data_IF_239848287572
#
_entry.id   IF_239848287572
#
_cell.length_a   1.000
_cell.length_b   1.000
_cell.length_c   1.000
_cell.angle_alpha   90.00
_cell.angle_beta   90.00
_cell.angle_gamma   90.00
#
_symmetry.space_group_name_H-M   'P 1'
#
loop_
_entity.id
_entity.type
_entity.pdbx_description
1 polymer ?
#
# COMPACT_ATOMS: atom_id res chain seq x y z
N UNK A 1 2.08 16.96 -19.10
CA UNK A 1 1.19 18.04 -18.30
C UNK A 1 0.82 17.29 -16.83
N UNK A 2 -0.01 16.19 -17.12
CA UNK A 2 -0.84 15.47 -16.24
C UNK A 2 -0.42 15.30 -15.18
N UNK A 3 0.83 14.43 -15.22
CA UNK A 3 1.75 13.76 -14.13
C UNK A 3 2.12 14.98 -13.56
N UNK A 4 3.09 15.86 -14.14
CA UNK A 4 3.27 17.38 -13.27
C UNK A 4 2.72 18.00 -12.32
N UNK A 5 1.02 18.10 -12.94
CA UNK A 5 -0.02 18.30 -12.08
C UNK A 5 -0.14 17.50 -10.92
N UNK A 6 -0.39 16.97 -11.37
CA UNK A 6 -0.60 15.59 -10.43
C UNK A 6 0.24 15.96 -9.55
N UNK A 7 1.63 16.23 -9.31
CA UNK A 7 3.11 15.74 -8.58
C UNK A 7 2.64 17.31 -7.58
N UNK A 8 1.97 18.18 -8.25
CA UNK A 8 2.33 19.81 -8.18
C UNK A 8 1.16 19.69 -7.04
N UNK A 9 -0.51 18.71 -7.31
CA UNK A 9 -1.42 19.23 -6.38
C UNK A 9 -1.46 18.61 -5.80
N UNK A 10 -0.53 17.22 -4.94
CA UNK A 10 -0.32 16.46 -4.36
C UNK A 10 0.85 16.42 -3.24
N UNK A 11 2.00 17.50 -3.69
CA UNK A 11 2.75 17.72 -2.68
C UNK A 11 2.22 18.43 -0.80
N UNK A 12 1.54 18.65 -1.16
CA UNK A 12 0.74 19.25 0.12
C UNK A 12 -0.39 18.00 0.87
N UNK A 13 0.26 18.14 2.18
CA UNK A 13 -0.97 17.54 2.88
C UNK A 13 -2.26 18.12 3.00
N UNK A 14 -3.25 17.23 2.85
CA UNK A 14 -4.49 18.02 3.12
C UNK A 14 -4.70 19.11 3.84
N UNK A 15 -5.43 19.93 4.19
CA UNK A 15 -5.75 21.61 5.14
C UNK A 15 -6.28 20.27 6.40
N UNK A 16 -7.15 19.53 6.62
CA UNK A 16 -7.39 18.93 7.95
C UNK A 16 -6.27 18.11 8.04
N UNK A 17 -4.71 17.62 7.95
CA UNK A 17 -3.54 17.03 8.25
C UNK A 17 -3.39 18.16 10.12
N UNK A 18 -3.51 17.22 10.98
CA UNK A 18 -2.49 17.77 11.86
C UNK A 18 -1.18 17.28 12.27
N UNK A 19 -0.32 18.73 12.24
CA UNK A 19 1.18 17.92 12.16
C UNK A 19 1.62 17.90 13.70
N UNK A 20 0.65 18.03 15.13
CA UNK A 20 1.17 17.41 16.25
C UNK A 20 0.78 15.66 16.40
N UNK A 21 -0.13 15.43 15.70
CA UNK A 21 -0.45 14.47 15.58
C UNK A 21 0.33 13.75 14.72
N UNK A 22 0.65 13.95 13.10
CA UNK A 22 1.99 12.94 12.54
C UNK A 22 3.10 12.89 13.29
N UNK A 23 3.64 14.09 14.01
CA UNK A 23 4.92 13.76 14.62
C UNK A 23 4.39 13.13 16.21
N UNK A 24 3.75 12.66 16.61
CA UNK A 24 3.12 11.74 17.62
C UNK A 24 3.12 10.27 17.07
N UNK A 25 2.32 9.83 15.84
CA UNK A 25 2.46 9.12 14.92
C UNK A 25 3.62 8.52 14.68
N UNK A 26 4.31 9.27 14.37
CA UNK A 26 5.85 9.20 13.70
C UNK A 26 6.78 8.64 14.74
N UNK A 27 6.51 9.03 15.96
CA UNK A 27 7.48 8.89 17.30
C UNK A 27 6.82 7.79 17.87
N UNK A 28 5.56 6.93 17.72
CA UNK A 28 5.21 6.17 18.02
C UNK A 28 5.82 4.77 17.50
N UNK A 29 5.75 5.08 16.01
CA UNK A 29 5.94 3.72 15.15
C UNK A 29 7.67 3.60 15.11
N UNK A 30 8.30 4.82 15.48
CA UNK A 30 9.72 4.45 15.49
C UNK A 30 10.23 3.89 16.68
N UNK A 31 9.43 4.09 17.61
CA UNK A 31 9.43 3.62 19.09
C UNK A 31 9.33 1.98 18.77
N UNK A 32 8.16 1.89 18.66
CA UNK A 32 8.10 -0.15 18.24
C UNK A 32 8.48 -0.57 16.67
N UNK A 33 8.88 0.36 16.16
CA UNK A 33 9.77 0.00 14.77
C UNK A 33 9.66 -1.50 14.56
N UNK A 34 10.28 -2.08 15.31
CA UNK A 34 10.51 -3.58 14.76
C UNK A 34 9.36 -4.32 15.01
N UNK A 35 8.99 -3.98 15.52
CA UNK A 35 7.70 -5.02 16.15
C UNK A 35 6.49 -4.60 14.84
N UNK A 36 6.39 -3.41 15.05
CA UNK A 36 5.74 -2.61 13.53
C UNK A 36 6.18 -3.39 12.67
N UNK A 37 7.40 -3.60 11.82
CA UNK A 37 7.53 -4.25 10.63
C UNK A 37 7.31 -5.56 10.59
N UNK A 38 7.32 -6.25 12.15
CA UNK A 38 6.82 -7.54 12.15
C UNK A 38 5.56 -7.61 12.11
N UNK A 39 4.96 -7.15 12.59
CA UNK A 39 3.18 -7.30 12.66
C UNK A 39 2.96 -6.54 10.64
N UNK A 40 3.50 -5.84 10.10
CA UNK A 40 2.88 -5.37 8.57
C UNK A 40 3.64 -6.92 8.32
N UNK A 41 4.62 -7.12 8.36
CA UNK A 41 4.96 -8.48 7.45
C UNK A 41 4.02 -10.10 7.76
N UNK A 42 3.84 -10.17 9.04
CA UNK A 42 3.82 -11.28 9.44
C UNK A 42 1.79 -11.52 9.64
N UNK A 43 0.93 -10.32 10.14
CA UNK A 43 -0.13 -10.16 10.03
C UNK A 43 -0.92 -8.94 8.47
N UNK A 44 -0.71 -8.02 8.12
CA UNK A 44 -0.63 -6.96 7.26
C UNK A 44 -1.01 -7.15 6.05
N UNK A 45 0.26 -8.09 5.69
CA UNK A 45 0.33 -8.09 4.24
C UNK A 45 -0.45 -9.41 3.69
N UNK A 46 -0.27 -10.66 4.59
CA UNK A 46 -0.71 -11.76 4.50
C UNK A 46 -2.39 -11.35 4.56
N UNK A 47 -3.03 -10.81 4.85
CA UNK A 47 -4.46 -9.97 5.23
C UNK A 47 -4.53 -9.11 3.44
N UNK A 48 -3.88 -8.81 2.82
CA UNK A 48 -4.01 -8.38 1.68
C UNK A 48 -4.59 -9.52 0.45
N UNK A 49 -3.99 -10.67 0.71
CA UNK A 49 -4.39 -11.68 0.08
C UNK A 49 -5.78 -12.06 0.32
N UNK A 50 -6.18 -11.91 0.80
CA UNK A 50 -7.99 -12.52 2.16
C UNK A 50 -8.66 -11.69 0.83
N UNK A 51 -8.45 -10.66 0.19
CA UNK A 51 -9.32 -9.75 -0.63
C UNK A 51 -8.87 -10.40 -2.16
N UNK A 52 -10.33 -10.64 -2.64
CA UNK A 52 -10.09 -11.66 -4.16
C UNK A 52 -9.38 -10.89 -5.04
N UNK A 53 -10.53 -9.51 -5.09
CA UNK A 53 -9.54 -8.57 -5.93
C UNK A 53 -8.45 -7.61 -6.06
N UNK A 54 -7.39 -7.58 -4.89
CA UNK A 54 -6.21 -7.63 -4.92
C UNK A 54 -5.08 -8.81 -4.76
N UNK A 55 -5.51 -9.71 -4.45
CA UNK A 55 -5.53 -10.85 -4.91
C UNK A 55 -5.46 -11.46 -6.63
N UNK A 56 -6.00 -10.96 -7.19
CA UNK A 56 -6.16 -10.88 -8.85
C UNK A 56 -5.49 -9.66 -9.56
N UNK A 57 -5.09 -9.14 -8.79
CA UNK A 57 -3.97 -7.77 -9.37
C UNK A 57 -2.60 -7.78 -9.54
N UNK A 58 -2.35 -8.70 -7.92
CA UNK A 58 -0.76 -9.36 -7.49
C UNK A 58 -1.05 -10.79 -8.47
N UNK A 59 -1.54 -11.53 -8.87
CA UNK A 59 -1.39 -12.38 -9.43
C UNK A 59 -0.94 -12.01 -10.81
N UNK A 60 -1.83 -11.32 -11.57
CA UNK A 60 -1.66 -10.43 -12.89
C UNK A 60 -0.39 -10.04 -13.18
N UNK A 61 -0.05 -8.95 -12.33
CA UNK A 61 1.47 -8.39 -12.42
C UNK A 61 2.49 -9.50 -12.15
N UNK A 62 2.39 -10.82 -12.51
CA UNK A 62 3.28 -12.10 -11.56
C UNK A 62 4.68 -11.68 -10.84
N UNK A 63 3.83 -10.40 -9.79
CA UNK A 63 5.50 -9.59 -9.07
C UNK A 63 5.87 -10.83 -8.38
N UNK A 64 4.62 -11.23 -7.40
CA UNK A 64 5.04 -12.38 -6.20
C UNK A 64 5.22 -13.44 -6.09
N UNK A 65 5.13 -14.27 -7.63
CA UNK A 65 6.09 -15.53 -7.66
C UNK A 65 7.26 -15.59 -8.27
N UNK A 66 8.10 -14.19 -8.75
CA UNK A 66 9.13 -13.90 -9.67
C UNK A 66 10.40 -13.12 -8.58
N UNK A 67 9.20 -12.32 -8.07
CA UNK A 67 10.03 -11.14 -7.44
C UNK A 67 9.46 -10.79 -6.14
N UNK A 68 9.29 -11.42 -5.16
CA UNK A 68 8.85 -11.71 -3.85
C UNK A 68 10.43 -11.22 -3.03
N UNK A 69 11.60 -11.04 -2.97
CA UNK A 69 12.43 -11.10 -2.66
C UNK A 69 12.50 -9.47 -2.81
N UNK A 70 11.60 -8.78 -3.94
CA UNK A 70 11.79 -7.52 -3.99
C UNK A 70 11.12 -7.13 -3.16
N UNK A 71 9.50 -7.36 -3.71
CA UNK A 71 8.28 -6.52 -3.38
C UNK A 71 8.06 -6.12 -1.81
N UNK A 72 8.81 -7.20 -1.14
CA UNK A 72 8.39 -6.91 0.61
C UNK A 72 9.43 -5.95 1.04
N UNK A 73 10.68 -6.03 0.64
CA UNK A 73 11.78 -4.53 0.87
C UNK A 73 10.79 -3.51 0.48
N UNK A 74 10.37 -3.60 -0.84
CA UNK A 74 10.04 -2.04 -1.40
C UNK A 74 8.88 -1.61 -0.30
N UNK A 75 8.01 -2.32 0.06
CA UNK A 75 6.72 -2.30 1.01
C UNK A 75 6.97 -1.73 2.16
N UNK A 76 8.07 -2.31 2.87
CA UNK A 76 8.54 -1.91 4.07
C UNK A 76 9.46 -0.68 3.78
N UNK A 77 10.25 -0.52 2.97
CA UNK A 77 10.74 1.17 2.85
C UNK A 77 9.23 2.22 2.56
N UNK A 78 8.19 1.82 1.48
CA UNK A 78 7.45 2.90 1.76
C UNK A 78 6.76 3.00 3.33
N UNK A 79 6.52 1.79 3.79
CA UNK A 79 6.37 2.60 5.11
C UNK A 79 7.52 2.75 5.90
N UNK A 80 8.20 2.75 5.96
CA UNK A 80 9.63 3.33 6.22
C UNK A 80 9.35 5.15 6.76
N UNK A 81 9.28 5.42 5.01
CA UNK A 81 9.61 6.48 4.53
C UNK A 81 8.05 7.42 4.80
N UNK A 82 7.34 6.65 4.97
CA UNK A 82 5.74 7.07 5.61
C UNK A 82 6.38 7.71 6.96
N UNK A 83 6.56 6.72 7.61
CA UNK A 83 6.75 7.05 8.99
C UNK A 83 7.64 7.66 9.65
N UNK A 84 8.59 8.10 8.87
CA UNK A 84 10.09 8.20 9.35
C UNK A 84 9.67 9.72 9.99
N UNK A 85 10.49 10.53 10.73
CA UNK A 85 10.47 11.54 11.13
C UNK A 85 10.57 12.40 9.91
N UNK A 86 9.46 13.31 10.25
CA UNK A 86 9.05 14.54 9.19
C UNK A 86 8.57 13.69 7.91
N UNK A 87 8.29 12.37 7.57
CA UNK A 87 8.27 11.87 6.36
C UNK A 87 6.83 12.57 5.68
N UNK A 88 6.04 13.01 6.28
CA UNK A 88 4.96 13.07 5.82
C UNK A 88 4.82 15.22 5.90
N UNK A 89 6.12 15.29 6.04
CA UNK A 89 6.77 17.26 5.76
C UNK A 89 6.50 17.56 4.88
N UNK A 90 7.13 18.95 4.12
CA UNK A 90 6.70 19.32 2.64
C UNK A 90 7.40 18.88 1.85
N UNK A 91 9.16 18.48 2.32
CA UNK A 91 10.11 17.88 1.75
C UNK A 91 9.93 16.06 1.91
N UNK A 92 9.05 15.57 2.68
CA UNK A 92 9.07 14.30 3.33
C UNK A 92 9.27 13.24 2.47
N UNK A 93 10.02 12.07 2.60
CA UNK A 93 9.98 11.05 1.88
C UNK A 93 9.11 10.28 1.07
N UNK A 94 8.14 10.49 2.84
CA UNK A 94 7.09 9.54 2.67
C UNK A 94 5.93 10.29 1.26
N UNK A 95 5.92 11.72 1.41
CA UNK A 95 4.92 12.42 0.27
C UNK A 95 5.82 11.73 -1.04
N UNK A 96 6.80 11.90 -1.38
CA UNK A 96 7.32 11.48 -2.49
C UNK A 96 6.94 9.61 -2.87
N UNK A 97 7.24 8.95 -1.88
CA UNK A 97 7.14 7.72 -2.28
C UNK A 97 5.86 7.07 -2.31
N UNK A 98 4.93 7.53 -1.53
CA UNK A 98 2.79 7.73 -1.70
C UNK A 98 2.67 8.49 -3.37
N UNK A 99 3.13 9.24 -3.51
CA UNK A 99 2.78 9.78 -5.26
C UNK A 99 3.54 8.78 -5.96
N UNK A 100 4.66 8.11 -6.21
CA UNK A 100 5.50 6.91 -7.09
C UNK A 100 4.28 5.89 -7.06
N UNK A 101 3.57 5.55 -5.46
CA UNK A 101 2.94 4.23 -5.55
C UNK A 101 1.44 4.61 -5.83
N UNK A 102 1.30 5.83 -6.14
CA UNK A 102 -0.45 6.09 -7.20
C UNK A 102 -0.21 6.20 -7.97
N UNK A 103 0.85 6.95 -8.82
CA UNK A 103 1.41 6.44 -10.33
C UNK A 103 1.75 5.02 -10.41
N UNK A 104 2.13 4.49 -10.15
CA UNK A 104 2.50 2.95 -10.48
C UNK A 104 1.26 2.26 -10.17
N UNK A 105 0.27 2.51 -9.65
CA UNK A 105 -1.02 1.80 -9.31
C UNK A 105 -1.95 2.05 -10.33
N UNK A 106 -1.94 3.18 -11.08
CA UNK A 106 -2.65 3.96 -12.48
C UNK A 106 -1.68 3.63 -13.98
N UNK A 107 -0.33 3.10 -13.56
CA UNK A 107 0.59 2.37 -14.86
C UNK A 107 -0.27 0.89 -14.36
N UNK A 108 -0.18 0.42 -13.18
CA UNK A 108 -0.66 -0.99 -13.43
C UNK A 108 -2.22 -1.48 -13.83
N UNK A 109 -3.34 -0.33 -13.27
CA UNK A 109 -4.40 -0.19 -13.50
C UNK A 109 -4.73 -0.20 -15.20
N UNK A 110 -3.94 0.56 -15.72
CA UNK A 110 -3.93 0.96 -17.40
C UNK A 110 -3.68 -0.26 -17.80
N UNK A 111 -2.63 -1.06 -17.74
CA UNK A 111 -2.17 -2.48 -18.40
C UNK A 111 -3.15 -3.03 -18.19
N UNK A 112 -3.91 -3.38 -16.93
CA UNK A 112 -4.68 -4.63 -16.99
C UNK A 112 -5.64 -4.61 -17.60
N UNK A 113 -6.61 -3.52 -17.97
CA UNK A 113 -7.67 -2.76 -18.84
C UNK A 113 -7.12 -2.65 -19.53
N UNK A 114 -5.78 -2.83 -20.84
CA UNK A 114 -5.53 -2.67 -21.88
C UNK A 114 -3.96 -3.24 -22.30
N UNK A 115 -4.62 -4.00 -22.23
CA UNK A 115 -3.46 -5.74 -22.35
C UNK A 115 -3.07 -5.74 -23.60
N UNK A 116 -1.51 -5.49 -24.01
CA UNK A 116 -1.09 -5.25 -25.48
C UNK A 116 -1.69 -6.64 -25.89
N UNK A 117 -1.84 -6.19 -27.63
CA UNK A 117 -2.25 -7.75 -27.83
C UNK A 117 -0.60 -9.03 -28.26
N UNK A 118 -0.50 -9.70 -27.08
CA UNK A 118 0.89 -10.26 -27.51
C UNK A 118 0.13 -11.71 -28.15
N UNK A 119 1.29 -12.07 -28.97
CA UNK A 119 0.96 -13.09 -29.75
C UNK A 119 0.47 -14.40 -28.57
N UNK A 120 -0.53 -15.32 -29.36
CA UNK A 120 -1.16 -16.16 -28.43
C UNK A 120 -0.72 -16.79 -27.20
N UNK A 121 -1.15 -16.70 -26.15
CA UNK A 121 0.40 -17.09 -25.00
C UNK A 121 0.00 -19.04 -25.57
N UNK A 122 1.57 -19.44 -25.00
CA UNK A 122 1.33 -21.10 -25.27
C UNK A 122 0.51 -21.44 -23.83
N UNK A 123 0.14 -22.80 -24.20
CA UNK A 123 -1.05 -23.25 -23.82
C UNK A 123 -0.76 -23.11 -21.86
N UNK A 124 -2.04 -22.59 -21.35
CA UNK A 124 -1.06 -22.32 -19.86
C UNK A 124 -0.96 -23.95 -19.26
N UNK A 125 0.49 -23.68 -18.40
CA UNK A 125 0.91 -25.09 -17.87
C UNK A 125 0.19 -25.14 -16.23
N UNK A 126 -0.97 -24.34 -16.16
CA UNK A 126 -1.92 -24.72 -14.87
C UNK A 126 -3.27 -24.20 -15.13
N UNK A 127 -4.02 -24.43 -14.23
CA UNK A 127 -5.23 -23.60 -14.34
C UNK A 127 -5.33 -21.99 -13.51
N UNK A 128 -4.14 -21.93 -13.09
CA UNK A 128 -3.84 -20.49 -12.04
C UNK A 128 -3.48 -19.76 -13.43
N UNK A 129 -2.36 -20.63 -14.63
CA UNK A 129 -2.01 -19.64 -15.34
C UNK A 129 -2.69 -19.18 -16.49
N UNK A 130 -4.20 -19.75 -16.29
CA UNK A 130 -5.14 -19.91 -17.74
C UNK A 130 -5.71 -18.64 -17.14
N UNK A 131 -6.10 -18.84 -15.65
CA UNK A 131 -7.00 -18.18 -14.76
C UNK A 131 -6.27 -16.07 -14.84
N UNK A 132 -4.64 -16.31 -14.83
CA UNK A 132 -3.81 -14.90 -15.18
C UNK A 132 -4.12 -14.60 -16.47
N UNK A 133 -4.35 -15.37 -17.50
CA UNK A 133 -4.10 -15.30 -18.66
C UNK A 133 -5.00 -14.97 -19.28
N UNK A 134 -6.71 -14.93 -18.35
CA UNK A 134 -8.08 -14.54 -19.11
C UNK A 134 -7.91 -12.86 -18.81
N UNK A 135 -8.21 -12.06 -19.72
CA UNK A 135 -8.15 -10.82 -19.40
C UNK A 135 -9.03 -10.63 -17.88
N UNK A 136 -9.19 -8.99 -17.39
CA UNK A 136 -9.72 -8.85 -16.32
C UNK A 136 -11.31 -9.01 -16.53
N UNK A 137 -11.56 -9.78 -15.58
CA UNK A 137 -12.98 -9.89 -15.34
C UNK A 137 -13.86 -8.24 -15.07
N UNK A 138 -14.56 -7.98 -16.05
CA UNK A 138 -15.16 -6.81 -15.65
C UNK A 138 -16.39 -6.38 -14.54
N UNK A 139 -16.84 -7.84 -14.46
CA UNK A 139 -17.65 -8.10 -12.94
C UNK A 139 -17.12 -7.18 -11.61
N UNK A 140 -15.94 -7.81 -11.77
CA UNK A 140 -14.76 -6.80 -10.30
C UNK A 140 -15.09 -5.47 -10.52
N UNK A 141 -15.53 -4.73 -11.23
CA UNK A 141 -15.42 -3.45 -11.40
C UNK A 141 -14.02 -3.08 -11.91
N UNK A 142 -13.18 -1.95 -11.30
CA UNK A 142 -11.72 -1.16 -11.81
C UNK A 142 -10.68 -2.05 -10.99
N UNK A 143 -10.11 -2.20 -11.48
CA UNK A 143 -8.58 -3.12 -10.84
C UNK A 143 -8.18 -2.04 -10.07
N UNK A 144 -7.49 -2.23 -8.63
CA UNK A 144 -7.02 -1.37 -8.03
C UNK A 144 -8.09 -0.22 -7.56
N UNK A 145 -8.94 -0.79 -7.02
CA UNK A 145 -10.21 0.51 -6.82
C UNK A 145 -10.32 1.41 -6.10
N UNK A 146 -10.73 2.32 -5.35
CA UNK A 146 -10.52 2.95 -4.12
C UNK A 146 -11.03 2.47 -3.14
N UNK A 147 -12.03 1.68 -3.04
CA UNK A 147 -12.18 0.65 -2.05
C UNK A 147 -10.88 -0.55 -1.53
N UNK A 148 -10.52 -0.83 -2.82
CA UNK A 148 -9.11 -2.04 -2.93
C UNK A 148 -8.24 -1.12 -1.88
N UNK A 149 -7.87 0.10 -2.21
CA UNK A 149 -6.97 0.90 -1.97
C UNK A 149 -7.09 1.51 -0.40
N UNK A 150 -8.08 1.53 0.03
CA UNK A 150 -9.04 2.23 1.47
C UNK A 150 -8.70 0.98 2.19
N UNK A 151 -9.15 -0.52 1.64
CA UNK A 151 -8.98 -1.64 2.32
C UNK A 151 -7.27 -1.87 2.91
N UNK A 152 -6.50 -1.70 1.95
CA UNK A 152 -5.03 -1.68 1.97
C UNK A 152 -4.49 -0.98 3.12
N UNK A 153 -5.07 0.24 3.04
CA UNK A 153 -4.19 0.90 4.07
C UNK A 153 -4.74 1.11 5.53
N UNK A 154 -6.27 0.16 5.60
CA UNK A 154 -5.78 -0.85 6.74
C UNK A 154 -5.72 -1.63 7.73
N UNK A 155 -4.49 -1.93 6.40
CA UNK A 155 -3.85 -3.23 6.79
C UNK A 155 -2.41 -2.52 7.31
N UNK A 156 -2.17 -1.43 6.41
CA UNK A 156 -0.55 -0.45 7.22
C UNK A 156 -1.53 0.06 8.51
N UNK A 157 -2.40 0.43 8.88
CA UNK A 157 -3.01 1.60 10.25
C UNK A 157 -3.66 0.56 11.53
N UNK A 158 -5.08 -0.05 10.52
CA UNK A 158 -5.65 -0.85 12.00
C UNK A 158 -4.99 -2.23 12.73
N UNK A 159 -4.68 -2.93 11.23
CA UNK A 159 -3.99 -4.23 11.72
C UNK A 159 -2.52 -4.31 12.46
N UNK A 160 -1.90 -2.87 12.26
CA UNK A 160 -0.53 -2.76 12.63
C UNK A 160 -0.93 -2.35 14.44
N UNK A 161 -1.98 -1.85 14.45
CA UNK A 161 -2.73 -1.62 16.30
C UNK A 161 -3.22 -2.67 16.97
N UNK A 162 -3.83 -3.61 16.09
CA UNK A 162 -4.31 -5.07 16.21
C UNK A 162 -3.02 -5.67 16.67
N UNK A 163 -1.75 -5.61 15.84
CA UNK A 163 -1.00 -6.52 16.35
C UNK A 163 -0.02 -5.82 17.54
N UNK A 164 -0.17 -4.64 17.17
CA UNK A 164 0.55 -4.10 19.03
C UNK A 164 0.17 -4.50 19.99
N UNK A 165 -1.20 -4.74 19.90
CA UNK A 165 -2.32 -5.16 21.17
C UNK A 165 -1.75 -6.43 21.44
N UNK A 166 -1.81 -7.07 20.40
CA UNK A 166 -1.78 -8.73 20.55
C UNK A 166 -0.56 -8.90 21.18
N UNK A 167 0.56 -8.40 20.64
CA UNK A 167 1.84 -8.09 21.44
C UNK A 167 2.17 -7.92 22.59
N UNK A 168 1.13 -6.84 23.57
CA UNK A 168 1.10 -6.47 24.42
C UNK A 168 1.75 -5.27 24.55
N UNK A 169 2.13 -4.92 23.50
CA UNK A 169 2.36 -3.53 23.42
C UNK A 169 1.67 -2.09 24.41
N UNK A 170 2.04 -1.54 25.05
CA UNK A 170 1.36 -0.42 25.72
C UNK A 170 1.31 0.97 25.34
N UNK A 171 0.44 0.79 24.47
CA UNK A 171 0.08 2.06 23.29
C UNK A 171 -0.84 2.86 23.59
N UNK A 172 -0.92 4.29 23.77
CA UNK A 172 -2.39 5.01 24.88
C UNK A 172 -3.52 5.09 23.14
N UNK A 173 -4.55 5.77 23.76
CA UNK A 173 -5.48 5.87 22.80
C UNK A 173 -5.27 7.30 22.12
N UNK A 174 -4.77 7.92 22.30
CA UNK A 174 -3.91 9.50 21.63
C UNK A 174 -3.03 9.08 20.85
N UNK A 175 -2.12 7.67 20.92
CA UNK A 175 -0.94 7.71 20.29
C UNK A 175 -1.77 6.74 18.88
N UNK A 176 -2.88 5.73 19.32
CA UNK A 176 -3.63 5.55 18.53
C UNK A 176 -3.99 5.76 17.29
N UNK A 177 -4.76 7.10 18.10
CA UNK A 177 -5.36 8.23 16.86
C UNK A 177 -4.01 8.73 15.98
N UNK A 178 -3.48 9.25 16.48
CA UNK A 178 -1.78 9.47 15.83
C UNK A 178 -1.58 8.77 14.89
N UNK A 179 -1.34 7.47 15.20
CA UNK A 179 -0.79 6.64 13.99
C UNK A 179 -1.37 6.61 12.81
N UNK A 180 -3.00 6.48 13.47
CA UNK A 180 -4.10 6.01 12.14
C UNK A 180 -3.96 7.45 11.76
N UNK A 181 -3.89 8.82 11.93
CA UNK A 181 -3.71 10.19 11.37
C UNK A 181 -2.63 10.03 10.55
N UNK A 182 -1.84 9.53 10.82
CA UNK A 182 -0.32 9.59 9.54
C UNK A 182 -0.76 8.92 8.65
N UNK A 183 -1.61 7.70 8.59
CA UNK A 183 -2.56 6.93 7.32
C UNK A 183 -3.33 7.51 6.56
N UNK A 184 -4.42 8.47 7.27
CA UNK A 184 -5.21 8.89 6.83
C UNK A 184 -5.07 10.12 5.97
N UNK A 185 -4.08 10.76 6.20
CA UNK A 185 -3.46 11.99 5.38
C UNK A 185 -2.75 11.69 3.96
N UNK A 186 -2.63 10.32 3.43
CA UNK A 186 -2.03 9.83 2.53
C UNK A 186 -2.81 9.12 1.61
#
# INVERSE_FOLDING_TARGET
>A
PEVQQFLTSTAALPAWADPALIDTGEKVFLEWGLMSLSVLACASLPECYVLGDVAAVLGRTQELEKHVNRRMPETVMMALAVMDRGGLGPDGAGIRVTQKVRLMHAAVRHLILHPRSATPPAPPASLAHAYLASGWDAARGQPISQQDLAIVILTFSHVVLRGWRDLGIPVTADEEKAYLHCWNVI
#
